data_IF_293530710395
#
_entry.id   IF_293530710395
#
_cell.length_a   1.000
_cell.length_b   1.000
_cell.length_c   1.000
_cell.angle_alpha   90.00
_cell.angle_beta   90.00
_cell.angle_gamma   90.00
#
_symmetry.space_group_name_H-M   'P 1'
#
loop_
_entity.id
_entity.type
_entity.pdbx_description
1 polymer ?
#
# COMPACT_ATOMS: atom_id res chain seq x y z
N UNK A 1 -20.25 1.18 12.62
CA UNK A 1 -18.60 1.84 11.99
C UNK A 1 -18.73 2.31 11.13
N UNK A 2 -18.55 3.15 10.56
CA UNK A 2 -19.24 4.12 8.93
C UNK A 2 -18.11 3.19 8.33
N UNK A 3 -18.24 2.65 6.89
CA UNK A 3 -17.45 2.53 5.66
C UNK A 3 -16.44 3.28 5.51
N UNK A 4 -16.14 4.61 5.43
CA UNK A 4 -15.29 5.82 5.58
C UNK A 4 -14.33 5.34 6.89
N UNK A 5 -14.81 5.07 8.12
CA UNK A 5 -13.60 4.77 9.46
C UNK A 5 -12.97 3.65 9.39
N UNK A 6 -13.93 2.52 8.73
CA UNK A 6 -13.42 1.09 8.28
C UNK A 6 -12.34 1.32 7.23
N UNK A 7 -12.33 2.35 6.19
CA UNK A 7 -11.13 2.39 5.25
C UNK A 7 -10.13 3.10 5.87
N UNK A 8 -10.33 4.27 7.22
CA UNK A 8 -9.00 4.60 7.10
C UNK A 8 -8.44 3.80 8.35
N UNK A 9 -9.10 3.29 9.32
CA UNK A 9 -8.27 2.38 10.00
C UNK A 9 -7.66 1.10 9.10
N UNK A 10 -8.25 0.38 8.46
CA UNK A 10 -7.58 -0.28 7.07
C UNK A 10 -6.36 0.27 6.56
N UNK A 11 -6.33 1.47 6.20
CA UNK A 11 -4.70 2.26 5.51
C UNK A 11 -4.27 2.53 6.15
N UNK A 12 -4.65 3.49 7.68
CA UNK A 12 -3.14 3.26 8.53
C UNK A 12 -2.63 1.88 8.96
N UNK A 13 -3.14 1.02 8.92
CA UNK A 13 -2.72 -0.68 9.20
C UNK A 13 -2.20 -0.92 7.99
N UNK A 14 -2.22 -0.89 7.35
CA UNK A 14 -1.36 -1.58 5.63
C UNK A 14 -0.22 -0.52 5.68
N UNK A 15 -0.48 1.07 5.95
CA UNK A 15 0.61 1.69 5.74
C UNK A 15 1.78 1.80 7.24
N UNK A 16 1.39 1.46 8.59
CA UNK A 16 1.77 1.54 9.65
C UNK A 16 2.60 -0.18 9.11
N UNK A 17 2.23 -1.37 8.64
CA UNK A 17 2.68 -2.20 8.76
C UNK A 17 4.34 -2.72 7.59
N UNK A 18 3.81 -1.76 6.85
CA UNK A 18 4.71 -1.51 5.39
C UNK A 18 6.17 -0.89 6.04
N UNK A 19 5.27 0.42 6.59
CA UNK A 19 6.48 1.35 7.64
C UNK A 19 7.53 0.72 8.96
N UNK A 20 6.87 -0.47 8.97
CA UNK A 20 7.82 -1.72 10.35
C UNK A 20 8.31 -2.93 9.36
N UNK A 21 8.64 -2.78 8.23
CA UNK A 21 9.08 -3.49 7.41
C UNK A 21 10.55 -3.92 7.49
N UNK A 22 11.20 -2.66 7.52
CA UNK A 22 12.63 -2.54 7.68
C UNK A 22 13.37 -3.34 8.85
N UNK A 23 12.05 -3.41 10.19
CA UNK A 23 12.80 -4.55 10.77
C UNK A 23 12.61 -5.87 10.93
N UNK A 24 11.93 -6.03 9.91
CA UNK A 24 11.63 -7.58 9.36
C UNK A 24 12.79 -7.92 8.29
N UNK A 25 13.48 -7.38 7.52
CA UNK A 25 14.31 -7.76 6.50
C UNK A 25 15.37 -8.07 7.12
N UNK A 26 16.10 -7.53 8.07
CA UNK A 26 17.75 -8.25 8.59
C UNK A 26 17.08 -9.45 9.06
N UNK A 27 16.35 -9.85 9.61
CA UNK A 27 16.32 -11.19 10.19
C UNK A 27 15.86 -12.04 9.30
N UNK A 28 15.64 -12.20 7.89
CA UNK A 28 15.59 -12.86 6.92
C UNK A 28 16.78 -13.04 6.12
N UNK A 29 18.46 -12.79 6.65
CA UNK A 29 19.51 -13.08 6.46
C UNK A 29 20.23 -14.67 6.91
N UNK A 30 20.96 -14.89 6.07
CA UNK A 30 21.70 -14.72 4.58
C UNK A 30 20.63 -15.26 3.39
N UNK A 31 19.29 -14.90 3.47
CA UNK A 31 18.43 -15.11 1.89
C UNK A 31 18.77 -13.82 1.69
N UNK A 32 18.88 -13.89 -0.29
CA UNK A 32 18.97 -12.76 -0.74
C UNK A 32 18.00 -12.23 -1.25
N UNK A 33 17.69 -11.05 -1.49
CA UNK A 33 16.49 -10.52 -2.03
C UNK A 33 15.50 -11.15 -2.82
N UNK A 34 15.94 -11.49 -4.18
CA UNK A 34 15.53 -12.49 -4.79
C UNK A 34 14.73 -13.56 -4.34
N UNK A 35 15.19 -14.25 -3.59
CA UNK A 35 14.31 -15.49 -2.60
C UNK A 35 13.30 -15.17 -1.54
N UNK A 36 13.65 -13.87 -1.26
CA UNK A 36 12.58 -13.46 -0.27
C UNK A 36 11.37 -12.83 -1.04
N UNK A 37 11.69 -12.40 -2.25
CA UNK A 37 10.73 -12.23 -3.13
C UNK A 37 9.83 -13.53 -3.07
N UNK A 38 10.55 -14.30 -3.83
CA UNK A 38 10.10 -15.73 -4.64
C UNK A 38 9.31 -16.31 -3.73
N UNK A 39 9.97 -16.06 -2.00
CA UNK A 39 9.02 -16.86 -0.99
C UNK A 39 7.76 -15.72 -0.65
N UNK A 40 7.62 -14.56 -0.77
CA UNK A 40 6.73 -14.06 -0.56
C UNK A 40 5.58 -14.57 -1.05
N UNK A 41 5.79 -14.67 -2.47
CA UNK A 41 4.62 -14.57 -3.51
C UNK A 41 3.93 -16.19 -3.36
N UNK A 42 4.93 -17.29 -3.05
CA UNK A 42 4.51 -18.67 -3.44
C UNK A 42 3.46 -18.63 -2.09
N UNK A 43 4.40 -18.17 -0.71
CA UNK A 43 3.45 -18.43 0.67
C UNK A 43 2.56 -16.93 0.88
N UNK A 44 2.09 -16.02 0.06
CA UNK A 44 1.28 -15.40 -0.09
C UNK A 44 -0.42 -16.20 -0.71
N UNK A 45 -0.01 -17.26 -2.13
CA UNK A 45 -1.21 -17.87 -2.41
C UNK A 45 -1.52 -18.97 -1.13
N UNK A 46 -0.46 -19.24 -0.46
CA UNK A 46 -0.28 -20.52 0.30
C UNK A 46 -1.38 -19.68 1.82
N UNK A 47 -1.04 -19.10 1.85
CA UNK A 47 -1.77 -18.19 3.28
C UNK A 47 -3.09 -17.62 2.62
N UNK A 48 -3.52 -16.97 1.67
CA UNK A 48 -4.84 -16.62 1.23
C UNK A 48 -5.60 -17.96 0.70
N UNK A 49 -5.03 -18.57 0.77
CA UNK A 49 -5.94 -20.96 0.12
C UNK A 49 -6.38 -20.69 1.30
N UNK A 50 -5.60 -20.67 2.49
CA UNK A 50 -5.66 -20.96 3.95
C UNK A 50 -6.57 -20.27 4.79
N UNK A 51 -6.87 -19.22 4.40
CA UNK A 51 -7.84 -18.13 4.97
C UNK A 51 -9.23 -17.98 3.94
N UNK A 52 -8.77 -18.39 2.76
CA UNK A 52 -10.37 -18.81 2.08
C UNK A 52 -11.41 -20.05 2.73
N UNK A 53 -10.44 -21.17 2.41
CA UNK A 53 -10.88 -22.21 3.19
C UNK A 53 -11.13 -21.91 4.39
N UNK A 54 -10.62 -21.57 5.40
CA UNK A 54 -10.82 -21.53 6.83
C UNK A 54 -12.31 -20.73 7.02
N UNK A 55 -12.71 -19.61 5.92
CA UNK A 55 -13.34 -18.88 5.62
C UNK A 55 -14.77 -19.58 5.56
N UNK A 56 -14.47 -21.01 4.65
CA UNK A 56 -15.89 -21.76 4.14
C UNK A 56 -16.08 -20.75 2.67
N UNK A 57 -15.15 -19.67 2.62
CA UNK A 57 -15.61 -18.92 1.48
C UNK A 57 -15.66 -19.49 -0.05
N UNK A 58 -16.94 -20.29 -0.64
CA UNK A 58 -17.16 -21.05 -1.77
C UNK A 58 -17.09 -20.15 -3.09
N UNK A 59 -17.19 -20.76 -3.92
CA UNK A 59 -18.18 -19.90 -5.55
C UNK A 59 -17.59 -18.52 -5.42
N UNK A 60 -17.24 -17.81 -5.20
CA UNK A 60 -16.07 -16.52 -5.17
C UNK A 60 -15.70 -16.40 -6.63
N UNK A 61 -14.85 -17.86 -7.04
CA UNK A 61 -13.95 -17.53 -8.02
C UNK A 61 -14.83 -17.82 -9.32
N UNK A 62 -15.85 -18.74 -9.82
CA UNK A 62 -16.60 -18.98 -10.42
C UNK A 62 -17.29 -17.88 -11.47
N UNK A 63 -17.87 -16.39 -10.52
CA UNK A 63 -18.27 -14.83 -11.27
C UNK A 63 -17.24 -14.35 -11.96
N UNK A 64 -15.72 -14.48 -11.15
CA UNK A 64 -14.45 -14.15 -11.40
C UNK A 64 -14.21 -14.37 -12.64
N UNK A 65 -14.05 -15.12 -13.01
CA UNK A 65 -13.35 -16.44 -14.37
C UNK A 65 -14.32 -15.44 -15.25
N UNK A 66 -15.54 -15.81 -15.05
CA UNK A 66 -16.36 -14.79 -16.03
C UNK A 66 -16.31 -13.11 -16.60
N UNK A 67 -15.35 -13.17 -16.05
CA UNK A 67 -15.20 -11.57 -15.71
C UNK A 67 -13.72 -11.54 -16.73
N UNK A 68 -13.17 -11.28 -17.91
CA UNK A 68 -12.07 -11.36 -18.36
C UNK A 68 -11.46 -9.86 -17.93
N UNK A 69 -12.64 -8.77 -17.86
CA UNK A 69 -12.10 -7.44 -17.52
C UNK A 69 -11.56 -6.93 -16.32
N UNK A 70 -11.91 -7.99 -15.02
CA UNK A 70 -11.48 -8.25 -13.93
C UNK A 70 -10.32 -8.63 -13.90
N UNK A 71 -10.08 -9.92 -14.61
CA UNK A 71 -8.73 -10.95 -14.43
C UNK A 71 -7.79 -9.76 -15.15
N UNK A 72 -7.91 -8.91 -15.97
CA UNK A 72 -6.96 -8.67 -16.60
C UNK A 72 -6.60 -7.32 -16.22
N UNK A 73 -7.45 -7.13 -15.04
CA UNK A 73 -7.21 -5.93 -13.91
C UNK A 73 -6.13 -5.92 -12.66
N UNK A 74 -6.63 -7.36 -13.18
CA UNK A 74 -5.88 -7.81 -11.49
C UNK A 74 -4.54 -8.70 -11.82
N UNK A 75 -4.29 -9.29 -13.18
CA UNK A 75 -2.98 -9.54 -13.68
C UNK A 75 -2.30 -8.18 -13.93
N UNK A 76 -2.72 -7.16 -14.54
CA UNK A 76 -2.10 -5.66 -14.75
C UNK A 76 -1.89 -5.41 -13.06
N UNK A 77 -2.45 -5.30 -12.37
CA UNK A 77 -1.81 -5.04 -10.66
C UNK A 77 -1.16 -5.87 -10.14
N UNK A 78 -1.01 -7.35 -10.88
CA UNK A 78 0.07 -8.39 -9.81
C UNK A 78 1.35 -7.79 -10.81
N UNK A 79 0.91 -8.00 -11.94
CA UNK A 79 2.57 -7.00 -13.14
C UNK A 79 2.76 -5.63 -11.97
N UNK A 80 2.13 -5.00 -11.74
CA UNK A 80 2.49 -3.78 -11.44
C UNK A 80 3.53 -4.10 -10.11
N UNK A 81 2.71 -4.53 -8.89
CA UNK A 81 3.47 -4.99 -8.02
C UNK A 81 4.59 -5.88 -7.80
N UNK A 82 4.49 -6.53 -8.49
CA UNK A 82 5.86 -7.36 -9.14
C UNK A 82 7.21 -6.50 -9.60
N UNK A 83 7.00 -5.62 -10.50
CA UNK A 83 7.91 -4.32 -10.93
C UNK A 83 8.12 -3.59 -9.87
N UNK A 84 7.26 -3.17 -9.24
CA UNK A 84 7.53 -2.31 -7.55
C UNK A 84 8.52 -3.01 -7.03
N UNK A 85 8.08 -4.20 -6.34
CA UNK A 85 9.24 -5.18 -5.59
C UNK A 85 10.18 -5.35 -6.25
N UNK A 86 10.19 -5.70 -7.45
CA UNK A 86 11.44 -5.94 -8.39
C UNK A 86 12.68 -5.01 -8.17
N UNK A 87 12.15 -3.92 -8.61
CA UNK A 87 12.50 -2.65 -9.18
C UNK A 87 13.53 -2.32 -7.41
N UNK A 88 12.71 -1.94 -6.48
CA UNK A 88 12.71 -1.94 -5.21
C UNK A 88 14.22 -2.37 -4.47
N UNK A 89 13.69 -3.98 -4.79
CA UNK A 89 15.02 -5.19 -4.18
C UNK A 89 16.22 -4.74 -4.89
N UNK A 90 16.16 -4.47 -6.57
CA UNK A 90 17.00 -4.13 -7.51
C UNK A 90 17.95 -2.89 -6.82
N UNK A 91 17.28 -1.77 -6.16
CA UNK A 91 18.07 -0.62 -6.62
C UNK A 91 18.57 -0.57 -5.06
N UNK A 92 17.91 -1.18 -3.84
CA UNK A 92 18.75 -1.25 -2.88
C UNK A 92 20.07 -2.44 -2.66
N UNK A 93 19.98 -3.42 -3.52
CA UNK A 93 21.11 -4.28 -3.97
C UNK A 93 22.41 -3.87 -4.91
N UNK A 94 22.04 -2.45 -5.51
CA UNK A 94 22.49 -2.07 -6.70
C UNK A 94 23.19 -0.31 -5.75
N UNK A 95 23.18 -0.34 -4.49
CA UNK A 95 23.63 0.94 -4.35
C UNK A 95 23.09 2.00 -3.95
N UNK A 96 21.38 1.98 -4.97
CA UNK A 96 20.47 2.70 -4.86
C UNK A 96 19.06 3.42 -4.11
N UNK A 97 19.87 3.22 -2.78
CA UNK A 97 18.90 3.11 -1.96
C UNK A 97 18.45 4.93 -1.75
N UNK A 98 18.76 5.61 -1.71
CA UNK A 98 18.37 7.19 -1.61
C UNK A 98 17.35 7.39 -2.94
N UNK A 99 17.86 6.65 -4.27
CA UNK A 99 16.43 7.03 -5.69
C UNK A 99 15.10 6.27 -5.02
N UNK A 100 15.37 5.21 -4.46
CA UNK A 100 14.26 4.30 -4.12
C UNK A 100 13.39 4.77 -3.02
N UNK A 101 14.09 5.37 -2.09
CA UNK A 101 13.74 6.38 -0.55
C UNK A 101 12.81 7.20 -1.50
N UNK A 102 13.28 8.48 -2.47
CA UNK A 102 12.60 9.05 -3.33
C UNK A 102 11.40 8.73 -3.49
N UNK A 103 11.24 7.03 -4.61
CA UNK A 103 10.30 6.95 -5.09
C UNK A 103 8.92 6.82 -4.22
N UNK A 104 9.04 6.19 -2.66
CA UNK A 104 8.53 6.37 -1.75
C UNK A 104 7.75 7.25 -1.15
N UNK A 105 8.43 8.85 -1.24
CA UNK A 105 7.87 10.11 -1.35
C UNK A 105 7.00 10.91 -2.47
N UNK A 106 7.23 9.53 -3.91
CA UNK A 106 6.60 10.12 -5.28
C UNK A 106 5.54 9.24 -4.93
N UNK A 107 5.02 8.21 -4.52
CA UNK A 107 4.16 7.23 -4.40
C UNK A 107 2.93 8.10 -3.96
N UNK A 108 2.58 8.82 -2.92
CA UNK A 108 1.20 9.43 -2.70
C UNK A 108 1.03 10.91 -3.77
N UNK A 109 1.93 10.82 -4.20
CA UNK A 109 1.91 12.49 -5.32
C UNK A 109 1.04 11.67 -6.96
N UNK A 110 1.75 10.41 -6.96
CA UNK A 110 1.29 9.57 -8.51
C UNK A 110 0.01 9.47 -8.09
N UNK A 111 -0.46 8.71 -7.07
CA UNK A 111 -1.82 7.98 -6.78
C UNK A 111 -2.93 9.58 -6.06
N UNK A 112 -2.53 10.37 -6.00
CA UNK A 112 -3.10 11.38 -5.92
C UNK A 112 -3.89 11.75 -7.45
N UNK A 113 -2.65 11.79 -8.34
CA UNK A 113 -2.86 12.44 -9.26
C UNK A 113 -3.78 11.55 -10.49
N UNK A 114 -3.54 10.04 -10.29
CA UNK A 114 -4.19 9.35 -11.06
C UNK A 114 -5.80 9.31 -10.19
N UNK A 115 -6.12 9.48 -8.82
CA UNK A 115 -7.23 9.71 -8.06
C UNK A 115 -7.95 10.74 -9.13
N UNK A 116 -7.05 12.16 -9.32
CA UNK A 116 -8.07 13.20 -9.56
C UNK A 116 -8.09 13.54 -11.73
N UNK A 117 -6.80 12.62 -12.29
CA UNK A 117 -7.24 12.61 -13.13
C UNK A 117 -7.75 11.69 -14.67
N UNK A 118 -7.79 10.65 -13.52
CA UNK A 118 -8.21 9.38 -14.23
C UNK A 118 -9.63 8.60 -13.69
N UNK A 119 -10.10 9.29 -12.48
CA UNK A 119 -11.26 8.74 -11.79
C UNK A 119 -11.90 10.06 -11.41
N UNK A 120 -11.63 11.38 -11.85
CA UNK A 120 -12.57 12.67 -11.71
C UNK A 120 -12.47 12.99 -9.97
N UNK A 121 -11.41 12.17 -9.37
CA UNK A 121 -12.06 12.69 -7.83
C UNK A 121 -11.54 14.09 -7.33
N UNK A 122 -12.56 14.68 -6.77
CA UNK A 122 -12.38 16.04 -6.41
C UNK A 122 -11.72 16.57 -4.77
N UNK A 123 -10.55 16.77 -4.74
CA UNK A 123 -9.96 17.46 -3.58
C UNK A 123 -10.51 18.66 -2.96
N UNK A 124 -10.48 18.68 -1.60
CA UNK A 124 -10.98 19.98 -0.77
C UNK A 124 -9.10 20.51 -0.91
N UNK A 125 -9.53 21.50 -0.23
CA UNK A 125 -8.82 22.89 -0.16
C UNK A 125 -7.23 21.93 0.50
N UNK A 126 -7.66 21.58 1.68
CA UNK A 126 -6.52 20.88 2.65
C UNK A 126 -5.72 19.65 2.46
N UNK A 127 -6.55 19.23 1.35
CA UNK A 127 -5.85 18.06 0.58
C UNK A 127 -4.79 18.40 -0.58
N UNK A 128 -5.29 19.49 -1.56
CA UNK A 128 -4.77 20.14 -1.88
C UNK A 128 -3.79 20.82 -1.79
N UNK A 129 -3.58 21.89 -0.37
CA UNK A 129 -2.26 22.16 0.71
C UNK A 129 -1.47 20.92 0.40
N UNK A 130 -1.89 20.24 1.27
CA UNK A 130 -0.97 18.81 1.33
C UNK A 130 -0.17 18.08 0.08
N UNK A 131 -0.79 18.19 -1.19
CA UNK A 131 0.37 17.70 -1.97
C UNK A 131 0.71 18.78 -2.84
N UNK A 132 0.33 20.06 -2.39
CA UNK A 132 1.43 20.87 -2.64
C UNK A 132 2.78 20.85 -1.73
N UNK A 133 2.60 20.63 -0.96
CA UNK A 133 3.61 20.36 0.17
C UNK A 133 4.16 19.37 0.15
N UNK A 134 3.67 18.18 -0.28
CA UNK A 134 4.74 16.98 -1.01
C UNK A 134 5.51 16.88 -1.84
N UNK A 135 4.63 17.90 -3.09
CA UNK A 135 5.50 17.91 -3.81
C UNK A 135 6.32 18.74 -4.07
N UNK A 136 6.53 19.90 -3.00
CA UNK A 136 7.76 20.78 -3.02
C UNK A 136 8.85 19.63 -1.82
N UNK A 137 8.25 18.73 -1.00
CA UNK A 137 9.31 18.09 -0.85
C UNK A 137 10.31 16.57 -1.89
N UNK A 138 9.36 16.41 -2.31
CA UNK A 138 9.75 16.00 -3.55
C UNK A 138 10.48 16.87 -4.75
N UNK A 139 10.43 17.81 -4.89
CA UNK A 139 11.45 18.77 -5.61
C UNK A 139 12.61 18.42 -4.70
N UNK A 140 12.57 19.04 -4.09
CA UNK A 140 13.97 19.36 -2.55
C UNK A 140 14.82 18.15 -2.90
N UNK A 141 14.55 17.10 -2.94
CA UNK A 141 15.20 16.30 -2.74
C UNK A 141 15.41 15.24 -4.44
N UNK A 142 14.62 15.82 -5.05
CA UNK A 142 15.42 15.55 -6.47
C UNK A 142 16.28 16.53 -6.74
N UNK A 143 16.34 17.60 -6.59
CA UNK A 143 17.38 18.43 -6.93
C UNK A 143 18.70 18.00 -6.15
N UNK A 144 18.58 17.80 -4.79
CA UNK A 144 19.72 17.82 -4.18
C UNK A 144 20.31 16.00 -4.81
N UNK A 145 19.61 15.56 -5.48
CA UNK A 145 19.98 13.83 -6.21
C UNK A 145 20.59 14.31 -7.27
N UNK A 146 20.08 15.55 -7.95
CA UNK A 146 21.49 16.01 -9.60
C UNK A 146 21.17 15.39 -10.29
N UNK A 147 19.77 14.06 -10.85
CA UNK A 147 19.94 13.58 -12.20
C UNK A 147 18.32 12.93 -11.30
N UNK A 148 18.01 12.46 -12.90
CA UNK A 148 16.97 11.81 -13.43
C UNK A 148 16.32 10.57 -12.62
N UNK A 149 15.36 10.92 -11.44
CA UNK A 149 15.23 10.10 -10.21
C UNK A 149 14.19 8.46 -11.25
N UNK A 150 14.42 7.81 -12.35
CA UNK A 150 14.18 7.18 -12.64
C UNK A 150 13.55 5.95 -11.92
N UNK A 151 13.91 5.49 -10.93
CA UNK A 151 14.35 4.10 -10.16
C UNK A 151 12.91 4.68 -9.07
N UNK A 152 12.60 6.34 -9.03
CA UNK A 152 11.66 6.71 -8.09
C UNK A 152 10.81 6.82 -8.87
N UNK A 153 10.19 7.30 -10.45
CA UNK A 153 9.47 7.29 -10.94
C UNK A 153 8.44 5.96 -11.43
N UNK A 154 9.54 4.90 -11.05
CA UNK A 154 9.14 3.73 -11.62
C UNK A 154 8.58 3.01 -10.44
N UNK A 155 9.43 3.49 -9.20
CA UNK A 155 8.33 2.80 -8.06
C UNK A 155 7.19 3.46 -7.55
N UNK A 156 6.84 4.69 -8.12
CA UNK A 156 5.85 5.53 -7.75
C UNK A 156 4.77 5.52 -8.64
N UNK A 157 4.78 5.02 -9.86
CA UNK A 157 3.74 4.81 -10.94
C UNK A 157 3.49 3.44 -10.80
N UNK A 158 4.06 2.59 -11.07
CA UNK A 158 3.80 0.82 -10.35
C UNK A 158 3.06 0.43 -9.54
N UNK A 159 3.53 1.28 -8.26
CA UNK A 159 2.51 1.46 -7.08
C UNK A 159 1.41 2.03 -6.80
N UNK A 160 1.36 3.47 -8.05
CA UNK A 160 0.40 3.96 -8.06
C UNK A 160 -0.43 3.43 -8.95
N UNK A 161 -0.46 3.44 -10.20
CA UNK A 161 -1.12 2.08 -11.33
C UNK A 161 -1.60 0.85 -10.54
N UNK A 162 -0.84 -0.03 -9.57
CA UNK A 162 -1.42 -1.10 -8.90
C UNK A 162 -2.75 -0.42 -7.74
N UNK A 163 -2.87 0.48 -7.20
CA UNK A 163 -3.48 1.05 -6.44
C UNK A 163 -5.42 1.43 -7.23
N UNK A 164 -4.53 2.02 -8.90
CA UNK A 164 -5.77 2.47 -9.41
C UNK A 164 -6.32 1.43 -10.16
N UNK A 165 -5.98 0.07 -10.27
CA UNK A 165 -6.26 -0.76 -10.87
C UNK A 165 -7.18 -1.61 -10.05
N UNK A 166 -6.57 -1.77 -8.84
CA UNK A 166 -7.16 -2.66 -7.08
C UNK A 166 -8.66 -1.85 -7.50
N UNK A 167 -8.41 -0.29 -7.23
CA UNK A 167 -9.94 0.24 -7.68
C UNK A 167 -11.10 -0.08 -8.32
N UNK A 168 -10.49 -0.14 -9.85
CA UNK A 168 -10.81 -0.18 -11.02
C UNK A 168 -11.69 -1.93 -11.22
N UNK A 169 -10.82 -2.40 -10.38
CA UNK A 169 -11.48 -3.91 -10.13
C UNK A 169 -12.60 -4.30 -9.56
N UNK A 170 -12.56 -3.83 -8.73
CA UNK A 170 -13.70 -3.22 -7.51
C UNK A 170 -13.92 -4.83 -6.88
N UNK A 171 -12.55 -5.86 -7.08
CA UNK A 171 -13.27 -7.03 -6.12
C UNK A 171 -12.54 -7.36 -4.17
N UNK A 172 -13.43 -7.95 -3.93
CA UNK A 172 -12.71 -8.12 -2.45
C UNK A 172 -11.92 -8.29 -2.34
N UNK A 173 -11.32 -7.59 -0.95
CA UNK A 173 -9.28 -8.04 -0.97
C UNK A 173 -9.18 -9.25 -1.08
N UNK A 174 -9.98 -10.39 -0.27
CA UNK A 174 -9.17 -11.28 -0.21
C UNK A 174 -9.41 -11.79 -1.54
N UNK A 175 -10.27 -12.07 -2.49
CA UNK A 175 -10.57 -12.19 -3.41
C UNK A 175 -9.37 -12.19 -4.69
N UNK A 176 -9.27 -10.55 -4.57
CA UNK A 176 -8.48 -10.05 -5.75
C UNK A 176 -7.18 -10.88 -5.23
N UNK A 177 -6.72 -10.33 -3.90
CA UNK A 177 -5.26 -10.94 -3.22
C UNK A 177 -5.15 -12.80 -4.11
N UNK A 178 -6.03 -13.38 -3.75
CA UNK A 178 -6.24 -15.35 -4.31
C UNK A 178 -5.94 -14.58 -5.78
N UNK A 179 -5.79 -14.11 -6.45
CA UNK A 179 -6.11 -14.26 -7.82
C UNK A 179 -4.64 -13.35 -8.14
N UNK A 180 -3.94 -12.63 -7.68
CA UNK A 180 -3.07 -11.95 -7.84
C UNK A 180 -1.82 -13.30 -7.68
N UNK A 181 -2.21 -13.30 -6.54
CA UNK A 181 -0.56 -14.58 -5.86
C UNK A 181 -1.25 -15.90 -6.80
N UNK A 182 -2.32 -15.96 -7.44
CA UNK A 182 -2.27 -16.59 -8.45
C UNK A 182 -1.71 -16.82 -9.47
N UNK A 183 -1.43 -15.50 -9.73
CA UNK A 183 -0.45 -14.88 -11.49
C UNK A 183 0.69 -15.29 -11.20
N UNK A 184 0.85 -14.70 -9.56
CA UNK A 184 2.86 -14.62 -9.12
C UNK A 184 3.42 -15.91 -8.78
N UNK A 185 2.21 -17.29 -8.72
CA UNK A 185 2.92 -18.22 -8.16
C UNK A 185 3.67 -18.97 -8.86
N UNK A 186 3.29 -19.30 -10.28
CA UNK A 186 4.26 -20.13 -10.65
C UNK A 186 5.47 -19.65 -11.17
N UNK A 187 5.81 -18.42 -11.41
CA UNK A 187 7.21 -17.41 -11.81
C UNK A 187 7.57 -17.38 -10.76
N UNK A 188 7.53 -17.19 -9.39
CA UNK A 188 8.21 -17.15 -8.10
C UNK A 188 8.51 -18.67 -8.03
N UNK A 189 7.62 -19.63 -8.19
CA UNK A 189 7.82 -20.98 -7.52
C UNK A 189 8.95 -21.60 -8.46
N UNK A 190 8.99 -21.34 -9.76
CA UNK A 190 10.03 -21.91 -10.60
C UNK A 190 11.57 -21.19 -10.88
N UNK A 191 11.34 -19.98 -10.20
CA UNK A 191 13.07 -19.30 -9.79
C UNK A 191 13.24 -20.02 -8.35
N UNK A 192 12.27 -20.63 -7.67
CA UNK A 192 12.62 -21.28 -6.13
C UNK A 192 13.22 -22.71 -6.37
N UNK A 193 12.64 -23.42 -7.66
CA UNK A 193 13.12 -24.43 -7.62
C UNK A 193 14.48 -24.46 -8.32
N UNK A 194 15.10 -23.59 -9.21
CA UNK A 194 16.06 -22.83 -9.68
C UNK A 194 16.91 -22.15 -8.60
N UNK A 195 16.86 -21.79 -7.63
CA UNK A 195 17.59 -22.13 -6.42
C UNK A 195 18.14 -22.84 -5.81
N UNK A 196 16.67 -23.73 -5.71
CA UNK A 196 17.72 -25.34 -5.02
C UNK A 196 18.33 -26.00 -5.93
N UNK A 197 17.47 -26.04 -7.44
CA UNK A 197 18.83 -26.91 -8.04
C UNK A 197 20.33 -26.29 -8.05
N UNK A 198 20.57 -25.27 -8.34
CA UNK A 198 21.73 -24.13 -8.14
C UNK A 198 22.47 -24.21 -7.00
N UNK A 199 21.70 -25.05 -6.22
CA UNK A 199 22.80 -25.44 -4.55
C UNK A 199 22.97 -23.80 -4.30
N UNK A 200 21.87 -22.81 -4.65
CA UNK A 200 22.25 -21.04 -4.16
C UNK A 200 21.19 -21.02 -2.96
N UNK A 201 19.81 -22.02 -2.98
CA UNK A 201 18.75 -21.77 -2.08
C UNK A 201 19.36 -21.47 -0.33
N UNK A 202 18.63 -20.51 0.45
CA UNK A 202 19.08 -20.35 1.81
C UNK A 202 17.30 -21.27 2.36
N UNK A 203 16.71 -21.08 1.91
CA UNK A 203 15.42 -21.92 1.99
C UNK A 203 15.34 -23.44 2.30
N UNK A 204 15.59 -23.95 3.56
CA UNK A 204 15.78 -25.12 4.04
C UNK A 204 17.23 -25.24 4.34
N UNK A 205 18.50 -24.68 4.06
CA UNK A 205 19.53 -25.24 4.01
C UNK A 205 20.22 -24.02 5.04
N UNK A 206 19.64 -22.99 5.57
CA UNK A 206 20.08 -21.89 6.69
C UNK A 206 19.79 -22.80 7.89
N UNK A 207 19.42 -21.52 9.12
CA UNK A 207 19.05 -22.25 9.98
C UNK A 207 17.90 -22.14 10.66
N UNK A 208 17.02 -23.05 11.18
CA UNK A 208 15.34 -23.69 11.21
C UNK A 208 14.40 -22.01 10.91
N UNK A 209 14.83 -20.98 11.78
CA UNK A 209 14.27 -19.65 12.20
C UNK A 209 14.38 -19.07 10.92
N UNK A 210 15.41 -18.89 9.52
CA UNK A 210 15.21 -18.18 8.23
C UNK A 210 14.19 -19.08 7.88
N UNK A 211 14.13 -20.37 7.50
CA UNK A 211 13.05 -21.06 7.05
C UNK A 211 11.55 -20.80 7.24
N UNK A 212 11.60 -20.76 8.71
CA UNK A 212 10.52 -19.82 9.06
C UNK A 212 10.10 -19.05 8.76
N UNK A 213 10.64 -17.92 8.77
CA UNK A 213 10.41 -16.51 8.46
C UNK A 213 10.49 -16.21 7.05
N UNK A 214 10.80 -17.25 6.23
CA UNK A 214 11.28 -17.11 4.78
C UNK A 214 9.41 -17.37 4.61
N UNK A 215 8.92 -18.42 5.39
CA UNK A 215 7.24 -19.18 5.44
C UNK A 215 6.48 -18.40 5.19
N UNK A 216 6.83 -17.89 6.84
CA UNK A 216 5.93 -16.11 7.06
C UNK A 216 5.54 -15.00 5.96
N UNK A 217 6.90 -14.81 5.59
CA UNK A 217 6.68 -14.00 5.28
C UNK A 217 5.82 -13.58 3.99
N UNK A 218 5.00 -14.47 3.62
CA UNK A 218 3.33 -15.00 2.62
C UNK A 218 2.36 -14.31 3.53
N UNK A 219 2.02 -14.33 4.89
CA UNK A 219 0.97 -14.25 5.84
C UNK A 219 1.46 -12.45 6.20
N UNK A 220 2.98 -12.09 6.19
CA UNK A 220 3.32 -10.79 6.71
C UNK A 220 2.84 -9.75 5.08
N UNK A 221 3.42 -10.75 4.39
CA UNK A 221 2.66 -9.69 3.45
C UNK A 221 0.77 -9.53 3.22
N UNK A 222 0.59 -10.52 2.96
CA UNK A 222 -0.84 -10.62 2.71
C UNK A 222 -1.97 -9.52 3.62
N UNK A 223 -1.39 -9.59 5.05
CA UNK A 223 -1.87 -8.75 5.52
C UNK A 223 -1.84 -7.44 5.44
N UNK A 224 -0.84 -6.49 5.26
CA UNK A 224 -0.97 -4.74 4.65
C UNK A 224 -1.66 -5.35 3.59
N UNK A 225 -1.19 -6.02 2.87
CA UNK A 225 -2.45 -5.86 0.85
C UNK A 225 -4.03 -6.30 1.03
N UNK A 226 -3.96 -7.31 1.98
CA UNK A 226 -5.62 -7.02 2.57
C UNK A 226 -6.34 -6.09 3.46
N UNK A 227 -5.59 -5.29 4.28
CA UNK A 227 -5.91 -4.10 4.79
C UNK A 227 -5.79 -2.92 3.68
N UNK A 228 -4.74 -3.34 2.69
CA UNK A 228 -4.91 -1.49 1.39
C UNK A 228 -6.14 -2.30 0.68
N UNK A 229 -6.04 -2.80 0.35
CA UNK A 229 -7.37 -3.60 -0.95
C UNK A 229 -8.50 -2.99 -0.15
N UNK A 230 -8.52 -3.33 1.28
CA UNK A 230 -9.71 -3.22 1.88
C UNK A 230 -10.12 -1.41 1.97
N UNK A 231 -8.95 -0.86 2.15
CA UNK A 231 -9.24 0.57 2.31
C UNK A 231 -9.48 0.91 0.83
N UNK A 232 -8.75 0.84 -0.52
CA UNK A 232 -8.87 1.66 -1.87
C UNK A 232 -10.22 0.87 -2.29
N UNK A 233 -11.27 -0.16 -1.35
CA UNK A 233 -12.26 -0.29 -2.24
C UNK A 233 -13.67 0.59 -0.87
N UNK A 234 -12.93 1.44 -0.34
CA UNK A 234 -13.82 2.28 0.37
C UNK A 234 -13.51 3.29 0.56
N UNK A 235 -12.35 3.83 0.33
CA UNK A 235 -11.90 5.29 0.38
C UNK A 235 -11.68 5.71 -1.08
N UNK A 236 -11.73 7.52 -1.42
CA UNK A 236 -11.31 7.85 -2.33
C UNK A 236 -9.84 7.76 -2.81
N UNK A 237 -8.87 7.31 -3.85
CA UNK A 237 -7.72 7.37 -4.23
C UNK A 237 -6.69 8.04 -3.98
N UNK A 238 -7.20 9.14 -4.19
CA UNK A 238 -6.77 10.38 -3.46
C UNK A 238 -6.67 10.64 -1.91
N UNK A 239 -7.45 9.96 -0.97
CA UNK A 239 -7.50 9.98 0.14
C UNK A 239 -5.95 8.32 0.48
N UNK A 240 -6.01 7.46 -0.09
CA UNK A 240 -5.52 6.48 -0.06
C UNK A 240 -3.71 7.07 -0.31
N UNK A 241 -3.62 7.47 -1.01
CA UNK A 241 -2.42 8.66 -1.85
C UNK A 241 -1.81 9.46 -0.36
N UNK A 242 -2.45 10.12 0.33
CA UNK A 242 -2.43 10.82 1.47
C UNK A 242 -1.88 10.28 2.72
N UNK A 243 -2.36 9.03 2.89
CA UNK A 243 -1.85 7.98 3.72
C UNK A 243 -0.75 7.37 3.51
N UNK A 244 -0.50 7.04 2.29
CA UNK A 244 1.41 7.05 2.05
C UNK A 244 2.21 7.47 2.74
N UNK A 245 2.16 8.56 3.07
CA UNK A 245 2.93 9.46 3.48
C UNK A 245 3.48 8.81 4.94
N UNK A 246 2.69 8.01 5.51
CA UNK A 246 2.44 7.28 6.89
C UNK A 246 4.33 6.13 6.73
N UNK A 247 4.33 5.39 6.08
CA UNK A 247 5.32 4.88 5.89
C UNK A 247 6.57 5.23 5.50
N UNK A 248 6.99 6.43 4.81
CA UNK A 248 8.23 7.12 4.96
C UNK A 248 8.85 7.59 6.13
N UNK A 249 7.67 7.98 7.07
CA UNK A 249 7.74 8.62 8.33
C UNK A 249 8.31 7.37 9.39
N UNK A 250 7.32 6.23 9.43
CA UNK A 250 7.59 5.22 10.24
C UNK A 250 9.44 4.41 10.05
N UNK A 251 9.36 4.30 8.52
CA UNK A 251 10.95 3.94 7.94
C UNK A 251 12.00 5.01 8.34
N UNK A 252 11.80 5.91 8.43
CA UNK A 252 12.76 6.75 8.72
C UNK A 252 13.24 7.04 10.18
N UNK A 253 11.77 6.27 10.95
CA UNK A 253 11.95 6.34 12.49
C UNK A 253 12.81 4.84 12.52
N UNK A 254 12.36 4.05 12.18
CA UNK A 254 13.43 2.48 12.59
C UNK A 254 14.20 2.70 11.80
N UNK A 255 14.73 3.66 10.85
CA UNK A 255 16.62 3.80 10.27
C UNK A 255 17.57 4.50 11.49
N UNK A 256 16.60 5.64 11.96
CA UNK A 256 17.71 6.33 12.75
C UNK A 256 17.15 5.80 14.06
N UNK A 257 15.81 5.33 15.04
CA UNK A 257 16.57 4.71 16.03
C UNK A 257 16.89 3.33 17.09
N UNK A 258 16.10 2.50 15.58
CA UNK A 258 16.51 1.01 15.59
C UNK A 258 17.93 0.82 14.89
N UNK A 259 17.65 1.23 13.82
CA UNK A 259 19.69 1.17 12.87
C UNK A 259 20.79 1.45 13.15
N UNK A 260 19.94 3.33 14.18
CA UNK A 260 21.26 3.98 14.04
C UNK A 260 22.02 4.90 12.71
N UNK A 261 20.91 4.86 11.81
CA UNK A 261 21.77 5.26 10.63
C UNK A 261 21.55 7.22 11.17
N UNK A 262 22.36 7.74 10.09
CA UNK A 262 22.83 8.77 10.13
C UNK A 262 21.84 9.38 9.22
N UNK A 263 20.68 10.32 9.00
CA UNK A 263 20.16 10.84 7.91
C UNK A 263 20.88 12.00 7.26
N UNK A 264 20.98 12.32 6.29
CA UNK A 264 21.71 13.48 5.43
C UNK A 264 20.62 15.07 5.85
N UNK A 265 21.18 15.58 6.42
CA UNK A 265 19.94 17.36 6.43
C UNK A 265 19.31 17.18 5.27
N UNK A 266 19.13 17.32 4.33
CA UNK A 266 18.42 17.12 2.99
C UNK A 266 16.89 15.85 3.61
N UNK A 267 17.59 15.40 3.49
CA UNK A 267 16.43 14.19 4.64
C UNK A 267 15.85 14.19 5.53
N UNK A 268 16.15 14.87 6.57
CA UNK A 268 15.29 15.36 7.71
C UNK A 268 14.60 16.54 7.24
N UNK A 269 14.84 17.82 6.37
CA UNK A 269 14.01 18.22 5.73
C UNK A 269 12.98 18.09 4.68
N UNK A 270 13.06 17.42 3.85
CA UNK A 270 12.33 16.76 3.54
C UNK A 270 11.12 15.57 4.27
N UNK A 271 11.52 14.93 5.80
CA UNK A 271 10.98 14.35 6.01
C UNK A 271 9.71 15.47 7.20
N UNK A 272 10.75 17.10 7.51
CA UNK A 272 10.38 17.91 8.11
C UNK A 272 8.94 18.35 7.11
N UNK A 273 8.76 18.82 6.27
CA UNK A 273 7.73 18.74 5.24
C UNK A 273 6.50 17.90 4.86
N UNK A 274 6.90 16.77 5.14
CA UNK A 274 6.02 15.56 5.15
C UNK A 274 5.51 15.48 6.42
N UNK A 275 5.72 15.64 7.65
CA UNK A 275 5.39 15.85 8.69
C UNK A 275 3.81 16.71 8.48
N UNK A 276 4.78 18.24 8.24
CA UNK A 276 3.62 19.20 7.88
C UNK A 276 2.23 18.50 7.26
N UNK A 277 2.29 17.93 6.01
CA UNK A 277 1.38 17.62 5.26
C UNK A 277 0.60 16.22 5.72
N UNK A 278 0.91 16.37 6.44
CA UNK A 278 0.07 14.76 7.28
C UNK A 278 -0.28 15.70 8.64
N UNK A 279 0.03 16.40 9.19
CA UNK A 279 -0.50 17.52 10.10
C UNK A 279 -1.74 17.82 9.90
N UNK A 280 -1.53 18.25 8.05
CA UNK A 280 -2.66 19.64 7.69
C UNK A 280 -3.83 18.35 7.33
N UNK A 281 -3.78 17.23 6.81
CA UNK A 281 -4.50 16.07 6.56
C UNK A 281 -5.24 15.29 7.79
N UNK A 282 -4.29 15.48 9.09
CA UNK A 282 -4.95 14.76 10.36
C UNK A 282 -6.17 16.28 11.04
N UNK A 283 -5.60 16.99 10.91
CA UNK A 283 -6.63 18.16 11.33
C UNK A 283 -7.85 18.18 10.65
N UNK A 284 -7.93 18.50 8.94
CA UNK A 284 -9.09 18.26 8.20
C UNK A 284 -9.70 16.97 8.49
N UNK A 285 -8.80 15.25 8.65
CA UNK A 285 -9.92 14.46 9.21
C UNK A 285 -10.82 14.66 10.17
N UNK A 286 -10.50 14.92 11.08
CA UNK A 286 -10.73 15.27 12.43
C UNK A 286 -11.64 16.10 12.56
N UNK A 287 -11.84 17.93 11.83
CA UNK A 287 -12.72 18.48 11.86
C UNK A 287 -13.69 17.85 11.00
N UNK A 288 -14.02 17.27 9.74
CA UNK A 288 -14.85 16.59 9.63
C UNK A 288 -15.69 15.37 10.62
N UNK A 289 -14.82 14.90 11.12
CA UNK A 289 -15.25 13.86 12.07
C UNK A 289 -16.07 14.43 13.03
N UNK A 290 -16.22 16.01 13.91
CA UNK A 290 -16.66 16.49 14.53
C UNK A 290 -17.82 17.23 13.86
N UNK A 291 -17.48 17.64 12.26
CA UNK A 291 -18.61 18.23 11.95
C UNK A 291 -19.89 17.44 11.64
N UNK A 292 -20.06 15.91 11.42
CA UNK A 292 -20.46 14.77 10.50
C UNK A 292 -21.49 14.65 12.27
N UNK A 293 -21.39 14.85 13.37
CA UNK A 293 -21.51 14.87 14.39
C UNK A 293 -23.23 15.57 14.72
N UNK A 294 -22.50 16.98 14.05
CA UNK A 294 -24.14 18.33 14.26
C UNK A 294 -25.52 17.71 13.44
N UNK A 295 -25.57 17.00 13.09
CA UNK A 295 -27.15 16.90 12.70
C UNK A 295 -28.43 17.54 13.19
N UNK A 296 -28.94 18.87 12.87
CA UNK A 296 -29.91 19.35 13.82
C UNK A 296 -31.14 19.08 13.49
N UNK A 297 -31.30 18.50 14.90
CA UNK A 297 -32.62 18.05 15.29
C UNK A 297 -33.78 18.89 14.84
N UNK A 298 -33.79 18.72 13.31
CA UNK A 298 -35.27 19.45 13.20
C UNK A 298 -36.73 18.90 13.77
N UNK A 299 -36.38 19.11 15.10
CA UNK A 299 -38.08 19.02 15.48
C UNK A 299 -38.84 20.31 15.10
N UNK A 300 -39.35 20.07 13.47
CA UNK A 300 -40.87 20.62 14.04
C UNK A 300 -42.28 19.63 13.77
N UNK A 301 -42.61 20.15 14.80
CA UNK A 301 -43.69 19.86 15.02
C UNK A 301 -45.06 20.59 14.39
N UNK A 302 -45.64 20.17 13.50
CA UNK A 302 -46.07 21.18 13.05
C UNK A 302 -47.68 19.91 12.88
N UNK A 303 -48.11 20.53 13.88
CA UNK A 303 -49.34 20.31 14.69
C UNK A 303 -50.22 20.33 13.44
N UNK A 304 -50.96 19.47 12.62
CA UNK A 304 -51.93 19.66 11.87
C UNK A 304 -53.36 19.85 12.46
N UNK A 305 -53.52 20.61 12.95
CA UNK A 305 -55.23 21.10 13.57
C UNK A 305 -55.95 20.55 12.30
N UNK A 306 -56.67 19.87 12.49
CA UNK A 306 -58.16 19.05 11.39
C UNK A 306 -59.15 20.35 11.91
N UNK A 307 -59.31 21.33 11.11
CA UNK A 307 -61.23 22.15 11.35
C UNK A 307 -61.68 20.45 11.18
N UNK A 308 -63.10 20.57 12.18
CA UNK A 308 -64.48 20.07 10.94
C UNK A 308 -65.44 20.84 10.45
N UNK A 309 -65.51 20.81 8.95
CA UNK A 309 -66.32 20.93 8.57
C UNK A 309 -68.07 20.81 9.15
N UNK A 310 -68.23 22.08 8.96
CA UNK A 310 -69.95 22.06 9.20
C UNK A 310 -70.97 21.36 8.00
#
# INVERSE_FOLDING_TARGET
MTERRRGLIFGFGAYGIWGLFPLYWPLLEPAKAGEILASRMVWSLVSVALVLIAMRHKGWLTPLLRSPRKLLLLLGASVCISINWGTYIWAVNAGHVIDAALGYFLNPLVTVLFGVLILHERLRRAQWLAVGIGAVAVLELALAAGHLPWIALVLACSFGTYGLLKKLAAVPALESMAVESGYQFLPALAYLIYLQSAGTATYGHAAWHVTFLLTLAGAVTLIPLLLFAGATNRLPLSMIGLLQFLTPVLQLLCGVLVNHETAPPAEWIGFGIVWVALAVLTVDGLHQASGAGRIPSSTSSDSLVLKPSA
#
